data_IF_819237920730
#
_entry.id   IF_819237920730
#
_cell.length_a   1.000
_cell.length_b   1.000
_cell.length_c   1.000
_cell.angle_alpha   90.00
_cell.angle_beta   90.00
_cell.angle_gamma   90.00
#
_symmetry.space_group_name_H-M   'P 1'
#
loop_
_entity.id
_entity.type
_entity.pdbx_description
1 polymer ?
#
# COMPACT_ATOMS: atom_id res chain seq x y z
N UNK A 1 0.29 -30.70 -35.58
CA UNK A 1 0.21 -30.36 -34.75
C UNK A 1 1.43 -31.03 -33.97
N UNK A 2 3.13 -30.87 -34.67
CA UNK A 2 4.25 -31.64 -34.67
C UNK A 2 5.27 -30.51 -34.23
N UNK A 3 5.52 -30.04 -32.87
CA UNK A 3 6.19 -28.97 -32.56
C UNK A 3 6.77 -28.44 -31.00
N UNK A 4 6.90 -29.92 -30.27
CA UNK A 4 7.57 -30.00 -28.86
C UNK A 4 8.81 -30.63 -29.25
N UNK A 5 9.14 -31.04 -30.22
CA UNK A 5 10.76 -31.48 -30.64
C UNK A 5 11.66 -30.58 -29.45
N UNK A 6 11.98 -31.37 -27.70
CA UNK A 6 12.88 -31.78 -27.06
C UNK A 6 13.49 -30.18 -26.76
N UNK A 7 12.35 -29.25 -26.11
CA UNK A 7 12.79 -27.96 -26.12
C UNK A 7 13.18 -27.58 -24.16
N UNK A 8 14.59 -27.45 -23.80
CA UNK A 8 14.50 -27.44 -22.45
C UNK A 8 13.03 -26.81 -21.63
N UNK A 9 12.94 -25.29 -22.21
CA UNK A 9 11.64 -24.50 -21.66
C UNK A 9 10.49 -25.38 -22.27
N UNK A 10 9.68 -26.10 -21.29
CA UNK A 10 8.41 -27.12 -22.04
C UNK A 10 7.19 -26.22 -21.44
N UNK A 11 7.08 -25.51 -20.31
CA UNK A 11 5.84 -25.34 -19.42
C UNK A 11 5.77 -23.62 -20.59
N UNK A 12 4.59 -23.54 -21.29
CA UNK A 12 4.30 -22.11 -21.22
C UNK A 12 2.72 -21.70 -20.63
N UNK A 13 3.32 -20.39 -20.66
CA UNK A 13 2.11 -19.28 -19.57
C UNK A 13 1.70 -18.48 -20.80
N UNK A 14 0.71 -18.20 -20.84
CA UNK A 14 0.07 -17.06 -21.41
C UNK A 14 -0.43 -15.99 -21.03
N UNK A 15 0.41 -14.63 -21.35
CA UNK A 15 -0.30 -13.54 -20.91
C UNK A 15 -1.23 -12.35 -22.04
N UNK A 16 -2.12 -12.08 -22.06
CA UNK A 16 -2.89 -11.34 -22.30
C UNK A 16 -3.16 -9.99 -22.13
N UNK A 17 -3.04 -9.36 -22.89
CA UNK A 17 -2.78 -7.33 -22.74
C UNK A 17 -3.84 -7.03 -23.48
N UNK A 18 -4.19 -5.48 -23.32
CA UNK A 18 -5.11 -4.91 -24.16
C UNK A 18 -3.71 -4.61 -25.27
N UNK A 19 -3.81 -3.41 -26.26
CA UNK A 19 -3.32 -3.10 -27.34
C UNK A 19 -2.30 -1.85 -26.42
N UNK A 20 -3.11 -1.39 -25.51
CA UNK A 20 -2.38 -0.07 -25.14
C UNK A 20 -1.05 -0.49 -24.22
N UNK A 21 -1.44 -1.62 -23.53
CA UNK A 21 -0.48 -2.36 -22.55
C UNK A 21 0.36 -3.13 -23.10
N UNK A 22 0.33 -3.75 -24.29
CA UNK A 22 1.67 -4.59 -25.10
C UNK A 22 1.91 -3.31 -26.15
N UNK A 23 1.96 -1.97 -26.18
CA UNK A 23 1.95 -0.75 -26.71
C UNK A 23 3.49 -0.44 -25.57
N UNK A 24 3.15 -0.01 -24.18
CA UNK A 24 3.91 0.13 -23.26
C UNK A 24 5.29 -0.71 -23.05
N UNK A 25 4.78 -2.26 -23.07
CA UNK A 25 5.57 -3.45 -23.05
C UNK A 25 6.93 -3.06 -23.66
N UNK A 26 6.42 -2.87 -25.27
CA UNK A 26 7.35 -3.07 -26.35
C UNK A 26 7.85 -1.60 -26.17
N UNK A 27 8.23 -0.97 -25.68
CA UNK A 27 8.56 0.16 -25.45
C UNK A 27 9.82 -0.20 -24.30
N UNK A 28 9.02 -0.99 -23.16
CA UNK A 28 10.21 -1.23 -22.32
C UNK A 28 11.13 -1.95 -22.56
N UNK A 29 10.57 -3.40 -23.06
CA UNK A 29 11.40 -4.17 -23.59
C UNK A 29 12.82 -3.70 -25.09
N UNK A 30 12.17 -2.30 -25.73
CA UNK A 30 13.65 -1.50 -26.08
C UNK A 30 13.92 -0.65 -25.56
N UNK A 31 13.79 -0.61 -24.26
CA UNK A 31 14.93 0.57 -23.37
C UNK A 31 15.79 -0.49 -22.65
N UNK A 32 14.95 -2.16 -22.74
CA UNK A 32 15.78 -2.67 -21.42
C UNK A 32 17.28 -3.27 -22.28
N UNK A 33 16.93 -3.15 -23.51
CA UNK A 33 18.42 -3.54 -24.53
C UNK A 33 17.82 -5.46 -24.38
N UNK A 34 16.68 -6.14 -23.68
CA UNK A 34 16.79 -7.33 -24.35
C UNK A 34 15.81 -7.15 -25.70
N UNK A 35 16.45 -8.24 -26.53
CA UNK A 35 16.31 -8.82 -28.19
C UNK A 35 14.31 -9.15 -28.07
N UNK A 36 14.00 -9.90 -27.05
CA UNK A 36 12.77 -10.80 -26.88
C UNK A 36 12.38 -10.84 -25.93
N UNK A 37 10.93 -10.95 -26.19
CA UNK A 37 9.37 -11.19 -24.79
C UNK A 37 9.85 -12.06 -23.99
N UNK A 38 10.48 -12.97 -24.54
CA UNK A 38 10.72 -14.31 -23.44
C UNK A 38 11.91 -14.06 -22.61
N UNK A 39 12.62 -13.44 -22.99
CA UNK A 39 14.03 -13.00 -22.44
C UNK A 39 13.89 -11.67 -21.42
N UNK A 40 13.03 -11.02 -22.04
CA UNK A 40 12.93 -9.73 -21.12
C UNK A 40 11.89 -10.32 -19.89
N UNK A 41 10.64 -10.98 -20.20
CA UNK A 41 10.12 -11.63 -19.16
C UNK A 41 10.41 -12.51 -17.95
N UNK A 42 11.83 -13.49 -18.79
CA UNK A 42 11.97 -14.20 -17.52
C UNK A 42 13.00 -13.51 -16.63
N UNK A 43 13.39 -12.47 -17.24
CA UNK A 43 14.38 -11.75 -16.37
C UNK A 43 13.61 -11.00 -15.00
N UNK A 44 12.43 -10.59 -15.74
CA UNK A 44 11.89 -9.26 -14.91
C UNK A 44 11.19 -10.43 -13.76
N UNK A 45 10.88 -12.02 -14.47
CA UNK A 45 9.63 -12.72 -13.54
C UNK A 45 10.90 -13.68 -12.17
N UNK A 46 12.02 -13.79 -13.08
CA UNK A 46 12.91 -14.82 -11.85
C UNK A 46 13.80 -13.41 -10.91
N UNK A 47 14.51 -12.17 -11.46
CA UNK A 47 15.26 -11.71 -10.87
C UNK A 47 14.56 -10.58 -10.52
N UNK A 48 13.00 -9.86 -10.56
CA UNK A 48 12.13 -8.94 -10.34
C UNK A 48 12.18 -8.94 -9.23
N UNK A 49 12.40 -7.78 -8.27
CA UNK A 49 11.94 -8.03 -6.29
C UNK A 49 10.82 -8.30 -6.19
N UNK A 50 10.22 -8.90 -5.84
CA UNK A 50 8.69 -8.08 -5.28
C UNK A 50 8.71 -7.58 -3.75
N UNK A 51 8.63 -6.45 -4.19
CA UNK A 51 8.28 -5.17 -2.74
C UNK A 51 7.09 -5.66 -2.50
N UNK A 52 6.86 -6.67 -1.74
CA UNK A 52 5.83 -6.76 -0.22
C UNK A 52 6.20 -5.78 0.76
N UNK A 53 5.23 -4.70 0.60
CA UNK A 53 5.28 -3.71 1.79
C UNK A 53 4.16 -4.21 2.48
N UNK A 54 4.67 -4.71 4.05
CA UNK A 54 3.44 -5.45 4.73
C UNK A 54 2.99 -3.63 5.49
N UNK A 55 1.93 -3.16 5.96
CA UNK A 55 1.64 -2.23 6.84
C UNK A 55 1.19 -2.89 7.92
N UNK A 56 0.99 -3.96 8.10
CA UNK A 56 0.10 -4.57 9.38
C UNK A 56 0.61 -3.32 10.71
N UNK A 57 1.73 -2.71 10.78
CA UNK A 57 2.57 -1.99 11.48
C UNK A 57 1.48 -1.00 11.84
N UNK A 58 0.60 -0.11 10.84
CA UNK A 58 -0.01 0.55 10.94
C UNK A 58 -1.57 0.40 11.34
N UNK A 59 -1.96 -1.23 11.95
CA UNK A 59 -3.07 -1.29 12.16
C UNK A 59 -3.69 -0.86 13.52
N UNK A 60 -2.65 -0.87 14.35
CA UNK A 60 -2.85 -0.16 16.01
C UNK A 60 -3.15 1.19 15.62
N UNK A 61 -2.41 2.02 14.65
CA UNK A 61 -2.99 2.86 14.40
C UNK A 61 -4.36 3.68 13.99
N UNK A 62 -5.01 2.83 12.80
CA UNK A 62 -6.30 2.88 12.58
C UNK A 62 -6.99 2.37 13.60
N UNK A 63 -6.78 1.52 14.36
CA UNK A 63 -7.65 1.35 15.40
C UNK A 63 -7.80 2.33 16.21
N UNK A 64 -6.81 3.43 16.60
CA UNK A 64 -6.61 4.37 17.97
C UNK A 64 -7.32 5.55 16.95
N UNK A 65 -7.12 5.81 15.74
CA UNK A 65 -8.29 6.79 14.69
C UNK A 65 -9.02 6.34 15.13
N UNK A 66 -9.69 5.06 15.20
CA UNK A 66 -11.32 4.70 14.47
C UNK A 66 -11.81 5.34 15.94
N UNK A 67 -11.02 4.96 16.70
CA UNK A 67 -12.01 5.12 18.76
C UNK A 67 -12.09 6.66 18.74
N UNK A 68 -11.26 7.46 17.95
CA UNK A 68 -11.38 9.02 17.78
C UNK A 68 -12.40 9.51 17.39
N UNK A 69 -12.61 9.05 16.00
CA UNK A 69 -13.63 8.95 15.28
C UNK A 69 -15.27 8.55 15.72
N UNK A 70 -15.19 7.82 17.09
CA UNK A 70 -16.59 7.47 17.23
C UNK A 70 -16.76 8.38 18.60
N UNK A 71 -15.75 9.06 19.31
CA UNK A 71 -15.63 10.05 20.53
C UNK A 71 -16.44 11.60 19.71
N UNK A 72 -15.74 11.80 18.54
CA UNK A 72 -16.11 12.84 17.82
C UNK A 72 -17.68 12.74 17.65
N UNK A 73 -18.13 11.49 16.89
CA UNK A 73 -19.55 10.90 16.40
C UNK A 73 -20.23 11.10 17.55
N UNK A 74 -19.91 11.19 19.05
CA UNK A 74 -20.83 11.06 20.06
C UNK A 74 -20.94 12.32 20.93
N UNK A 75 -19.55 13.08 20.74
CA UNK A 75 -19.90 14.80 20.73
C UNK A 75 -20.68 15.36 20.12
N UNK A 76 -20.67 14.95 18.43
CA UNK A 76 -21.46 15.79 17.46
C UNK A 76 -22.83 14.89 18.02
N UNK A 77 -23.65 13.73 18.10
CA UNK A 77 -24.36 13.58 18.47
C UNK A 77 -24.98 14.45 19.82
N UNK A 78 -24.20 14.35 20.67
CA UNK A 78 -24.85 14.92 22.40
C UNK A 78 -25.07 16.29 21.65
N UNK A 79 -24.06 16.75 20.85
CA UNK A 79 -24.47 18.42 20.15
C UNK A 79 -25.67 18.84 19.80
N UNK A 80 -26.07 17.60 19.19
CA UNK A 80 -27.43 17.74 18.47
C UNK A 80 -28.64 17.70 18.92
N UNK A 81 -28.33 16.71 20.48
CA UNK A 81 -29.50 16.57 21.42
C UNK A 81 -29.71 17.28 22.09
N UNK A 82 -28.57 18.27 22.66
CA UNK A 82 -28.62 19.09 23.82
C UNK A 82 -28.16 20.30 23.69
N UNK A 83 -28.40 20.88 22.34
CA UNK A 83 -28.00 22.02 21.36
C UNK A 83 -26.59 22.70 21.86
N UNK A 84 -25.65 21.90 22.43
CA UNK A 84 -24.79 22.32 23.35
C UNK A 84 -23.60 21.98 23.58
N UNK A 85 -22.34 22.05 23.84
CA UNK A 85 -21.17 21.10 23.99
C UNK A 85 -20.73 21.40 25.28
N UNK A 86 -20.73 20.27 26.42
CA UNK A 86 -19.37 20.52 27.55
C UNK A 86 -17.64 20.93 26.53
N UNK A 87 -17.13 22.44 27.63
CA UNK A 87 -15.52 22.43 27.44
C UNK A 87 -15.52 21.44 27.83
N UNK A 88 -15.78 20.73 28.67
CA UNK A 88 -15.32 19.29 29.10
C UNK A 88 -14.81 18.38 28.42
N UNK A 89 -15.99 17.73 27.36
CA UNK A 89 -16.08 16.90 25.99
C UNK A 89 -15.32 17.18 25.04
N UNK A 90 -15.16 18.68 24.85
CA UNK A 90 -13.92 19.75 23.38
C UNK A 90 -12.78 19.49 24.08
N UNK A 91 -12.29 19.83 25.79
CA UNK A 91 -10.90 18.74 25.84
C UNK A 91 -10.71 18.09 25.96
N UNK A 92 -11.21 16.94 26.52
CA UNK A 92 -10.81 15.68 26.58
C UNK A 92 -10.74 14.97 25.15
N UNK A 93 -11.23 15.31 23.76
CA UNK A 93 -11.60 15.03 22.47
C UNK A 93 -10.27 15.80 22.21
N UNK A 94 -9.61 16.94 22.68
CA UNK A 94 -8.38 17.52 21.94
C UNK A 94 -7.33 17.16 22.74
N UNK A 95 -7.16 16.30 24.26
CA UNK A 95 -6.39 15.70 24.51
C UNK A 95 -5.79 14.20 23.74
N UNK A 96 -7.00 13.66 23.56
CA UNK A 96 -7.42 12.98 22.28
C UNK A 96 -6.55 13.09 21.40
N UNK A 97 -6.46 13.77 20.87
CA UNK A 97 -6.04 13.96 19.20
C UNK A 97 -4.42 14.38 19.85
N UNK A 98 -4.56 15.18 20.83
CA UNK A 98 -2.87 15.44 21.42
C UNK A 98 -1.76 14.24 21.39
N UNK A 99 -2.36 13.20 21.98
CA UNK A 99 -1.88 12.12 22.06
C UNK A 99 -1.64 11.00 21.17
N UNK A 100 -2.37 11.06 19.71
CA UNK A 100 -2.58 10.36 19.01
C UNK A 100 -1.62 11.06 17.77
N UNK A 101 -1.40 12.48 17.95
CA UNK A 101 -0.74 12.93 17.48
C UNK A 101 1.22 12.70 17.61
N UNK A 102 1.26 12.85 18.92
CA UNK A 102 2.90 11.97 19.39
C UNK A 102 3.05 10.79 19.11
N UNK A 103 1.72 10.09 19.37
CA UNK A 103 2.06 8.50 18.56
C UNK A 103 2.20 8.47 17.33
N UNK A 104 1.55 9.26 16.42
CA UNK A 104 1.94 9.02 14.78
C UNK A 104 3.60 10.00 15.15
N UNK A 105 4.27 10.77 15.42
CA UNK A 105 5.19 11.02 15.30
C UNK A 105 6.68 10.20 16.05
N UNK A 106 6.31 9.81 17.06
CA UNK A 106 6.76 8.12 17.38
C UNK A 106 6.89 7.53 16.10
N UNK A 107 5.73 6.50 15.96
CA UNK A 107 5.74 5.95 15.17
C UNK A 107 6.55 5.84 13.61
N UNK A 108 6.17 7.26 13.29
CA UNK A 108 6.75 7.54 11.74
C UNK A 108 8.42 7.76 12.01
N UNK A 109 8.94 8.37 13.07
CA UNK A 109 10.52 9.00 13.70
C UNK A 109 10.95 7.04 13.49
N UNK A 110 10.44 6.14 13.92
CA UNK A 110 10.90 4.76 14.30
C UNK A 110 10.86 4.33 12.87
N UNK A 111 9.55 4.35 12.04
CA UNK A 111 10.23 4.13 10.32
C UNK A 111 10.78 4.63 9.65
N UNK A 112 11.47 6.17 9.76
CA UNK A 112 12.00 6.68 9.40
C UNK A 112 13.87 6.60 9.52
N UNK A 113 14.00 5.98 10.81
CA UNK A 113 15.30 5.34 11.70
C UNK A 113 14.93 4.25 11.04
N UNK A 114 14.88 3.19 10.71
CA UNK A 114 14.57 1.84 10.57
C UNK A 114 14.91 1.84 8.39
N UNK A 115 14.74 2.49 7.92
CA UNK A 115 15.19 3.17 6.52
C UNK A 115 16.46 3.32 6.39
N UNK A 116 17.17 3.75 7.55
CA UNK A 116 18.22 4.45 6.89
C UNK A 116 19.89 3.35 7.69
N UNK A 117 19.08 2.48 8.19
CA UNK A 117 20.07 1.08 8.77
C UNK A 117 20.22 0.22 7.42
#
# INVERSE_FOLDING_TARGET
MEDSKNRYRKVQKILRLTDRENDILSKRIKKSGYETFQAFAYQMLFDGEIYFQDFSELNDLHYEISKLGNNVNQLAKAANIYKQVSPDDVQELTDEIERLSNLLEEKLNHLTKKRRE
#
